data_IF_493665702240
#
_entry.id   IF_493665702240
#
_cell.length_a   1.000
_cell.length_b   1.000
_cell.length_c   1.000
_cell.angle_alpha   90.00
_cell.angle_beta   90.00
_cell.angle_gamma   90.00
#
_symmetry.space_group_name_H-M   'P 1'
#
loop_
_entity.id
_entity.type
_entity.pdbx_description
1 polymer ?
#
# COMPACT_ATOMS: atom_id res chain seq x y z
N UNK A 1 7.36 15.11 16.39
CA UNK A 1 6.87 15.92 17.06
C UNK A 1 6.93 16.74 17.20
N UNK A 2 8.06 17.36 17.95
CA UNK A 2 9.19 18.08 18.52
C UNK A 2 9.18 19.02 17.19
N UNK A 3 10.31 18.74 16.60
CA UNK A 3 10.64 19.16 14.95
C UNK A 3 9.37 19.50 14.47
N UNK A 4 8.23 19.23 14.46
CA UNK A 4 6.31 19.31 13.18
C UNK A 4 6.42 20.70 14.21
N UNK A 5 6.13 20.85 15.65
CA UNK A 5 5.40 21.86 16.33
C UNK A 5 6.16 23.09 16.07
N UNK A 6 8.05 23.02 16.33
CA UNK A 6 8.37 23.66 15.86
C UNK A 6 8.42 24.76 15.33
N UNK A 7 8.64 23.69 13.92
CA UNK A 7 8.18 24.73 12.56
C UNK A 7 7.04 25.17 12.36
N UNK A 8 5.57 24.45 13.06
CA UNK A 8 5.00 25.38 12.68
C UNK A 8 4.69 26.31 13.69
N UNK A 9 5.57 26.41 14.70
CA UNK A 9 5.10 27.91 15.52
C UNK A 9 6.38 28.97 15.12
N UNK A 10 6.67 28.62 14.00
CA UNK A 10 7.75 29.71 13.48
C UNK A 10 7.23 29.75 12.29
N UNK A 11 6.40 29.10 11.66
CA UNK A 11 5.53 29.56 10.45
C UNK A 11 4.28 29.85 10.21
N UNK A 12 3.35 29.65 11.06
CA UNK A 12 2.16 30.41 11.33
C UNK A 12 2.11 31.57 11.92
N UNK A 13 1.60 32.22 11.31
CA UNK A 13 0.88 33.67 11.45
C UNK A 13 -0.28 34.62 11.63
N UNK A 14 -1.85 33.46 11.41
CA UNK A 14 -2.24 34.09 11.45
C UNK A 14 -3.65 33.35 12.78
N UNK A 15 -4.51 34.08 12.29
CA UNK A 15 -5.20 33.74 13.70
C UNK A 15 -6.85 33.38 13.50
N UNK A 16 -6.75 32.42 14.05
CA UNK A 16 -8.43 31.51 14.34
C UNK A 16 -9.61 32.28 14.83
N UNK A 17 -10.87 32.08 14.22
CA UNK A 17 -12.23 32.98 14.19
C UNK A 17 -13.18 31.90 14.66
N UNK A 18 -13.71 32.13 15.85
CA UNK A 18 -14.36 31.08 16.48
C UNK A 18 -15.40 31.79 16.78
N UNK A 19 -17.00 31.13 16.88
CA UNK A 19 -17.87 31.76 17.51
C UNK A 19 -18.39 31.69 19.19
N UNK A 20 -18.66 32.16 19.93
CA UNK A 20 -19.26 32.33 21.01
C UNK A 20 -20.68 31.38 21.36
N UNK A 21 -20.89 29.91 21.71
CA UNK A 21 -21.92 29.38 21.32
C UNK A 21 -22.83 29.12 22.84
N UNK A 22 -22.00 29.00 24.10
CA UNK A 22 -21.51 28.51 25.47
C UNK A 22 -22.63 29.71 25.91
N UNK A 23 -23.69 30.25 25.75
CA UNK A 23 -24.25 31.76 26.46
C UNK A 23 -23.32 32.83 26.51
N UNK A 24 -23.15 33.95 27.16
CA UNK A 24 -23.07 35.23 27.69
C UNK A 24 -21.85 34.98 29.01
N UNK A 25 -20.28 34.91 28.51
CA UNK A 25 -19.38 34.93 29.69
C UNK A 25 -18.15 35.78 29.83
N UNK A 26 -17.31 36.02 30.85
CA UNK A 26 -16.44 36.81 31.60
C UNK A 26 -15.21 36.50 30.96
N UNK A 27 -14.29 36.89 29.95
CA UNK A 27 -12.78 36.79 29.83
C UNK A 27 -12.22 38.19 30.09
N UNK A 28 -11.18 38.35 30.52
CA UNK A 28 -10.26 38.61 31.22
C UNK A 28 -10.57 40.26 31.94
N UNK A 29 -12.08 40.06 32.63
CA UNK A 29 -12.88 40.63 33.27
C UNK A 29 -13.71 41.43 32.80
N UNK A 30 -13.85 41.43 31.33
CA UNK A 30 -14.96 42.05 30.01
C UNK A 30 -16.06 40.87 29.73
N UNK A 31 -17.29 41.21 29.57
CA UNK A 31 -18.13 40.39 29.17
C UNK A 31 -18.43 40.21 27.69
N UNK A 32 -18.53 38.83 27.94
CA UNK A 32 -18.94 38.82 25.81
C UNK A 32 -20.10 38.07 25.94
N UNK A 33 -20.68 38.62 24.80
CA UNK A 33 -22.20 38.41 24.40
C UNK A 33 -22.36 36.69 23.66
N UNK A 34 -23.47 36.23 24.27
CA UNK A 34 -23.35 34.83 23.19
C UNK A 34 -23.46 35.42 22.30
N UNK A 35 -23.11 34.36 20.69
CA UNK A 35 -22.93 34.93 18.82
C UNK A 35 -21.59 35.67 18.87
N UNK A 36 -21.35 36.45 19.68
CA UNK A 36 -19.76 37.20 19.49
C UNK A 36 -18.90 36.25 18.66
N UNK A 37 -18.02 36.65 17.94
CA UNK A 37 -16.89 36.10 17.17
C UNK A 37 -15.63 36.37 17.85
N UNK A 38 -14.83 35.63 18.33
CA UNK A 38 -13.42 35.26 18.88
C UNK A 38 -12.36 35.13 17.69
N UNK A 39 -11.50 36.31 17.74
CA UNK A 39 -10.31 35.93 17.48
C UNK A 39 -9.14 35.71 17.67
N UNK A 40 -8.51 34.46 17.76
CA UNK A 40 -7.38 33.86 18.47
C UNK A 40 -5.88 34.05 17.69
N UNK A 41 -5.33 34.42 17.97
CA UNK A 41 -4.08 35.02 17.18
C UNK A 41 -2.88 34.11 17.65
N UNK A 42 -3.19 33.06 16.51
CA UNK A 42 -2.04 31.61 16.40
C UNK A 42 -0.34 31.81 16.14
N UNK A 43 -0.19 33.00 15.74
CA UNK A 43 0.85 33.57 15.37
C UNK A 43 1.77 34.87 16.37
N UNK A 44 0.60 35.39 16.92
CA UNK A 44 0.95 36.29 18.24
C UNK A 44 1.64 34.74 19.50
N UNK A 45 0.47 33.90 19.62
CA UNK A 45 0.64 33.19 20.99
C UNK A 45 2.10 32.34 20.41
N UNK A 46 2.38 32.10 19.75
CA UNK A 46 3.94 31.48 19.28
C UNK A 46 4.61 32.15 19.03
N UNK A 47 4.74 33.61 19.10
CA UNK A 47 5.53 34.14 19.03
C UNK A 47 6.07 35.14 20.31
N UNK A 48 4.97 34.92 21.39
CA UNK A 48 4.68 35.57 22.55
C UNK A 48 6.21 35.06 23.55
N UNK A 49 7.46 36.07 24.39
CA UNK A 49 8.47 35.74 24.70
C UNK A 49 7.91 35.42 25.93
N UNK A 50 6.80 35.18 26.36
CA UNK A 50 6.67 34.84 27.91
C UNK A 50 6.21 33.61 27.89
N UNK A 51 5.56 32.69 26.94
CA UNK A 51 5.05 31.94 26.56
C UNK A 51 6.15 30.64 25.84
N UNK A 52 7.45 31.29 24.91
CA UNK A 52 7.96 30.65 24.42
C UNK A 52 9.11 31.29 24.70
N UNK A 53 10.72 31.38 25.23
CA UNK A 53 11.43 32.02 25.39
C UNK A 53 12.30 31.66 24.08
N UNK A 54 12.57 32.65 23.07
CA UNK A 54 13.51 33.18 22.31
C UNK A 54 12.48 32.51 21.31
N UNK A 55 11.50 33.00 20.79
CA UNK A 55 10.32 32.35 19.94
C UNK A 55 10.83 31.99 18.65
N UNK A 56 11.89 33.35 18.27
CA UNK A 56 12.14 33.08 16.51
C UNK A 56 12.91 32.11 16.80
N UNK A 57 13.88 31.29 17.70
CA UNK A 57 14.83 30.06 17.49
C UNK A 57 13.90 28.78 16.95
N UNK A 58 14.73 28.44 16.09
CA UNK A 58 14.36 26.69 15.64
C UNK A 58 15.05 25.84 16.89
N UNK A 59 13.93 25.32 17.77
CA UNK A 59 14.51 24.65 18.82
C UNK A 59 13.72 23.89 18.90
N UNK A 60 13.67 22.54 18.75
CA UNK A 60 12.66 21.22 18.89
C UNK A 60 11.78 20.87 20.17
N UNK A 61 13.56 21.09 21.00
CA UNK A 61 13.78 21.11 22.45
C UNK A 61 12.71 21.91 23.49
N UNK A 62 11.89 22.69 22.47
CA UNK A 62 11.07 23.18 23.71
C UNK A 62 9.52 22.63 24.08
N UNK A 63 9.28 21.43 23.18
CA UNK A 63 7.78 20.59 22.78
C UNK A 63 8.13 19.44 23.78
N UNK A 64 9.36 19.48 24.73
CA UNK A 64 9.54 18.01 25.38
C UNK A 64 8.32 18.12 26.35
N UNK A 65 8.07 16.58 27.19
CA UNK A 65 6.58 16.58 28.10
C UNK A 65 6.62 17.53 28.27
N UNK A 66 8.08 17.14 29.40
CA UNK A 66 8.11 18.14 30.52
C UNK A 66 8.38 19.57 30.40
N UNK A 67 8.31 20.69 29.27
CA UNK A 67 8.44 21.44 28.98
C UNK A 67 6.36 21.72 28.74
N UNK A 68 5.98 20.89 27.67
CA UNK A 68 4.64 21.22 27.67
C UNK A 68 3.55 20.63 28.45
N UNK A 69 3.73 20.55 29.47
CA UNK A 69 2.87 20.09 30.93
C UNK A 69 2.82 21.22 31.65
N UNK A 70 3.29 22.39 31.33
CA UNK A 70 3.32 23.71 32.12
C UNK A 70 2.56 24.92 31.87
N UNK A 71 2.37 24.98 30.29
CA UNK A 71 1.24 25.52 29.85
C UNK A 71 0.10 25.32 29.17
N UNK A 72 -1.42 25.15 29.80
CA UNK A 72 -2.59 25.15 29.26
C UNK A 72 -2.95 25.77 27.57
N UNK A 73 -2.97 25.47 26.54
CA UNK A 73 -3.15 25.78 25.18
C UNK A 73 -1.74 26.72 24.56
N UNK A 74 -0.62 26.96 25.05
CA UNK A 74 0.06 27.44 24.55
C UNK A 74 0.46 26.97 22.79
N UNK A 75 0.42 25.89 22.54
CA UNK A 75 0.39 25.51 21.25
C UNK A 75 -0.90 25.49 20.45
N UNK A 76 -1.22 26.24 19.86
CA UNK A 76 -2.46 26.23 18.68
C UNK A 76 -2.03 25.88 17.37
N UNK A 77 -1.05 24.73 16.66
CA UNK A 77 -1.02 24.35 15.43
C UNK A 77 -1.92 23.55 15.06
N UNK A 78 -2.20 22.90 15.71
CA UNK A 78 -3.49 21.91 15.40
C UNK A 78 -4.49 22.24 16.27
N UNK A 79 -5.00 23.77 16.50
CA UNK A 79 -6.23 23.81 17.35
C UNK A 79 -5.81 22.96 18.64
N UNK A 80 -7.37 23.14 19.15
CA UNK A 80 -7.29 23.01 20.91
C UNK A 80 -8.53 22.74 21.41
N UNK A 81 -9.23 22.25 22.53
CA UNK A 81 -10.24 22.26 23.25
C UNK A 81 -11.07 21.11 22.15
N UNK A 82 -12.25 22.33 21.80
CA UNK A 82 -13.58 21.11 21.48
C UNK A 82 -13.37 20.62 20.28
N UNK A 83 -12.68 21.86 19.57
CA UNK A 83 -12.05 21.78 17.85
C UNK A 83 -10.65 21.45 17.86
N UNK A 84 -10.20 20.98 17.86
CA UNK A 84 -8.94 20.48 17.53
C UNK A 84 -9.00 19.87 15.72
N UNK A 85 -7.51 19.98 15.43
CA UNK A 85 -7.59 19.48 14.46
C UNK A 85 -7.89 17.85 14.13
N UNK A 86 -8.97 17.60 13.18
CA UNK A 86 -9.80 16.28 13.12
C UNK A 86 -8.12 15.29 12.11
N UNK A 87 -7.93 16.34 11.30
CA UNK A 87 -6.69 15.66 10.36
C UNK A 87 -5.13 15.37 11.33
N UNK A 88 -4.98 15.97 12.80
CA UNK A 88 -3.51 16.10 13.01
C UNK A 88 -3.27 14.99 12.41
N UNK A 89 -3.79 13.54 13.48
CA UNK A 89 -2.45 12.50 12.97
C UNK A 89 -2.39 12.19 12.03
N UNK A 90 -3.61 12.28 10.89
CA UNK A 90 -3.13 11.75 9.56
C UNK A 90 -2.04 12.35 8.94
N UNK A 91 -2.37 14.09 9.16
CA UNK A 91 -1.02 15.18 8.82
C UNK A 91 -0.04 14.92 9.44
N UNK A 92 0.18 14.65 10.60
CA UNK A 92 1.71 14.64 11.48
C UNK A 92 2.35 12.57 10.78
N UNK A 93 1.34 12.04 10.11
CA UNK A 93 2.08 10.50 9.43
C UNK A 93 2.35 10.65 8.16
N UNK A 94 1.59 11.62 7.54
CA UNK A 94 1.76 12.13 6.30
C UNK A 94 3.05 13.04 6.30
N UNK A 95 3.42 13.94 6.57
CA UNK A 95 4.50 15.14 6.80
C UNK A 95 5.49 14.85 7.31
N UNK A 96 5.96 13.22 8.17
CA UNK A 96 6.71 12.43 8.79
C UNK A 96 7.41 11.89 8.19
N UNK A 97 6.68 10.64 6.92
CA UNK A 97 6.72 9.78 6.31
C UNK A 97 7.51 10.30 4.90
N UNK A 98 7.26 11.40 4.57
CA UNK A 98 7.36 12.65 3.55
C UNK A 98 8.85 13.10 3.62
N UNK A 99 8.98 13.41 5.04
CA UNK A 99 10.09 13.93 5.58
C UNK A 99 11.25 12.83 5.65
N UNK A 100 10.72 11.76 6.18
CA UNK A 100 11.57 10.44 6.44
C UNK A 100 12.37 10.13 4.75
N UNK A 101 11.26 9.86 4.10
CA UNK A 101 12.20 9.80 2.63
C UNK A 101 12.68 10.27 2.38
N UNK A 102 12.13 11.80 2.14
CA UNK A 102 13.30 12.90 1.48
C UNK A 102 14.09 13.07 2.35
N UNK A 103 15.12 12.65 3.43
CA UNK A 103 16.00 12.58 4.65
C UNK A 103 16.35 11.35 4.09
N UNK A 104 16.20 10.23 3.83
CA UNK A 104 17.15 9.28 3.21
C UNK A 104 17.35 8.64 2.20
N UNK A 105 17.12 10.11 1.22
CA UNK A 105 16.99 9.71 -0.16
C UNK A 105 17.99 11.00 -0.77
N UNK A 106 18.14 11.71 0.29
CA UNK A 106 18.57 13.20 -0.40
C UNK A 106 19.93 13.80 0.36
N UNK A 107 20.79 14.60 0.09
CA UNK A 107 21.54 15.36 0.83
C UNK A 107 21.30 16.97 0.34
N UNK A 108 21.50 17.58 1.20
CA UNK A 108 20.26 19.25 1.39
C UNK A 108 20.94 19.95 1.54
N UNK A 109 20.98 21.56 0.73
CA UNK A 109 21.91 22.61 0.70
C UNK A 109 20.83 23.51 0.82
N UNK A 110 20.50 24.71 1.74
CA UNK A 110 20.40 25.93 1.00
C UNK A 110 20.31 26.73 0.35
N UNK A 111 20.18 27.14 -0.53
CA UNK A 111 20.52 28.16 -1.72
C UNK A 111 19.65 29.47 -1.45
N UNK A 112 19.98 30.35 -1.99
CA UNK A 112 19.16 31.49 -3.25
C UNK A 112 18.80 31.41 -4.78
N UNK A 113 17.96 32.16 -5.16
CA UNK A 113 17.62 32.07 -6.51
C UNK A 113 18.39 31.57 -7.73
N UNK A 114 20.34 32.30 -6.92
CA UNK A 114 21.35 32.49 -7.75
C UNK A 114 22.19 30.56 -7.48
N UNK A 115 21.65 30.00 -6.58
CA UNK A 115 22.31 28.42 -6.64
C UNK A 115 23.05 28.65 -5.84
N UNK A 116 23.51 29.63 -4.67
CA UNK A 116 24.20 29.86 -3.70
C UNK A 116 23.68 30.34 -2.60
N UNK A 117 24.72 29.48 -1.67
CA UNK A 117 23.97 29.96 0.20
C UNK A 117 23.72 31.00 0.50
N UNK A 118 22.40 31.18 1.10
CA UNK A 118 21.62 32.77 1.25
C UNK A 118 22.69 33.57 2.31
N UNK A 119 22.48 34.24 1.89
CA UNK A 119 22.90 35.12 3.74
C UNK A 119 21.88 35.39 4.45
N UNK A 120 21.76 34.79 5.94
CA UNK A 120 20.97 35.07 6.92
C UNK A 120 20.47 35.79 6.51
N UNK A 121 20.58 37.27 6.25
CA UNK A 121 19.58 38.46 6.37
C UNK A 121 18.04 38.21 5.30
N UNK A 122 18.90 37.37 4.31
CA UNK A 122 18.09 36.99 3.38
C UNK A 122 16.63 36.03 3.60
N UNK A 123 16.70 35.44 4.85
CA UNK A 123 16.01 34.01 5.43
C UNK A 123 15.38 34.39 6.27
N UNK A 124 15.29 35.79 6.78
CA UNK A 124 13.96 36.08 7.54
C UNK A 124 12.57 35.85 7.18
N UNK A 125 11.80 35.08 7.61
CA UNK A 125 10.76 34.95 7.33
C UNK A 125 9.72 36.39 7.50
N UNK A 126 8.92 36.37 6.15
CA UNK A 126 7.59 37.46 6.31
C UNK A 126 6.72 36.92 7.07
N UNK A 127 6.50 37.98 8.02
CA UNK A 127 5.24 37.34 9.08
C UNK A 127 4.18 38.27 8.97
N UNK A 128 3.99 38.77 8.11
CA UNK A 128 3.06 39.58 6.86
C UNK A 128 2.42 38.56 6.00
N UNK A 129 2.63 37.46 5.77
CA UNK A 129 2.11 36.51 4.97
C UNK A 129 0.63 36.43 6.09
N UNK A 130 -0.41 35.75 5.43
CA UNK A 130 -1.44 35.02 6.11
C UNK A 130 -1.27 33.88 6.16
N UNK A 131 -1.00 33.09 5.09
CA UNK A 131 -0.93 32.05 4.87
C UNK A 131 0.83 30.95 5.73
N UNK A 132 1.94 31.65 5.36
CA UNK A 132 2.63 31.22 5.79
C UNK A 132 3.96 31.83 5.72
N UNK A 133 4.62 32.07 6.77
CA UNK A 133 5.93 33.01 6.66
C UNK A 133 6.98 32.09 6.24
N UNK A 134 7.37 33.07 4.94
CA UNK A 134 8.35 32.49 4.31
C UNK A 134 9.11 34.14 3.65
N UNK A 135 10.73 33.67 3.33
CA UNK A 135 11.46 34.74 3.18
C UNK A 135 10.86 35.47 2.19
N UNK A 136 10.86 37.40 2.49
CA UNK A 136 10.66 38.07 1.20
C UNK A 136 11.26 37.70 -0.24
N UNK A 137 12.68 37.52 -0.02
CA UNK A 137 13.60 37.08 -1.35
C UNK A 137 13.42 35.42 -1.36
N UNK A 138 13.39 34.72 -2.56
CA UNK A 138 13.52 33.68 -3.24
C UNK A 138 14.61 32.67 -2.69
N UNK A 139 13.80 32.02 -1.42
CA UNK A 139 15.12 31.24 -1.21
C UNK A 139 14.71 29.68 -1.59
N UNK A 140 15.60 29.22 -2.05
CA UNK A 140 15.27 27.67 -2.43
C UNK A 140 15.70 26.75 -1.57
N UNK A 141 15.39 25.08 -1.68
CA UNK A 141 16.01 24.22 -1.29
C UNK A 141 17.04 23.53 -2.12
N UNK A 142 17.73 23.62 -2.43
CA UNK A 142 18.71 22.16 -3.62
C UNK A 142 18.89 21.39 -2.49
N UNK A 143 18.44 20.48 -3.35
CA UNK A 143 18.36 19.09 -3.25
C UNK A 143 19.53 18.08 -4.40
N UNK A 144 20.19 17.54 -3.93
CA UNK A 144 21.06 16.43 -4.72
C UNK A 144 20.88 15.30 -4.47
N UNK A 145 20.42 14.67 -5.83
CA UNK A 145 19.61 12.95 -5.96
C UNK A 145 21.30 12.79 -6.15
N UNK A 146 21.77 11.36 -5.47
CA UNK A 146 22.74 10.16 -5.92
C UNK A 146 21.95 9.13 -6.48
N UNK A 147 21.40 8.90 -8.09
CA UNK A 147 21.44 7.84 -8.54
C UNK A 147 23.09 7.56 -8.94
N UNK A 148 22.36 5.81 -9.07
CA UNK A 148 23.84 5.03 -9.22
C UNK A 148 25.08 5.61 -10.44
N UNK A 149 24.44 6.26 -11.63
CA UNK A 149 25.07 6.27 -12.56
C UNK A 149 25.30 7.86 -12.92
N UNK A 150 24.15 9.33 -11.95
CA UNK A 150 24.49 10.30 -11.92
C UNK A 150 23.78 11.53 -11.52
N UNK A 151 24.71 12.12 -11.03
CA UNK A 151 24.07 13.36 -9.52
C UNK A 151 23.26 14.18 -10.65
N UNK A 152 22.13 14.22 -10.25
CA UNK A 152 21.07 15.11 -10.66
C UNK A 152 20.61 16.24 -9.40
N UNK A 153 21.21 17.73 -9.86
CA UNK A 153 20.55 18.42 -9.22
C UNK A 153 19.21 18.92 -9.16
N UNK A 154 18.17 18.47 -7.89
CA UNK A 154 16.62 19.30 -8.41
C UNK A 154 16.42 20.61 -7.07
N UNK A 155 16.37 21.49 -7.68
CA UNK A 155 15.27 22.88 -7.27
C UNK A 155 14.29 22.34 -6.47
N UNK A 156 13.84 22.55 -5.69
CA UNK A 156 12.52 22.84 -4.78
C UNK A 156 12.42 23.99 -4.39
N UNK A 157 11.80 24.73 -5.11
CA UNK A 157 10.92 26.16 -4.86
C UNK A 157 10.29 26.16 -3.39
N UNK A 158 11.24 26.89 -2.45
CA UNK A 158 9.87 26.91 -1.63
C UNK A 158 8.66 27.93 -0.99
N UNK A 159 8.89 28.84 -2.31
CA UNK A 159 7.81 30.05 -2.14
C UNK A 159 6.63 28.85 -3.35
N UNK A 160 6.38 27.91 -3.91
CA UNK A 160 4.99 27.66 -4.75
C UNK A 160 5.31 25.99 -4.79
N UNK A 161 4.49 25.76 -3.40
CA UNK A 161 3.31 24.37 -3.59
C UNK A 161 2.54 25.05 -4.88
N UNK A 162 2.68 24.67 -6.32
CA UNK A 162 1.65 25.22 -7.68
C UNK A 162 1.74 26.30 -8.06
N UNK A 163 2.90 26.56 -9.07
CA UNK A 163 2.81 26.93 -10.01
C UNK A 163 4.30 26.67 -10.98
N UNK A 164 3.91 25.04 -11.92
CA UNK A 164 5.23 25.25 -12.86
C UNK A 164 5.17 26.63 -13.89
N UNK A 165 6.00 27.03 -14.16
CA UNK A 165 6.43 28.05 -15.00
C UNK A 165 5.55 27.33 -16.58
N UNK A 166 4.64 28.42 -16.80
CA UNK A 166 4.04 27.83 -17.94
C UNK A 166 4.66 27.30 -19.18
N UNK A 167 5.74 27.35 -19.50
CA UNK A 167 6.90 27.04 -20.60
C UNK A 167 7.15 25.80 -20.20
N UNK A 168 7.95 25.63 -18.87
CA UNK A 168 7.88 24.02 -18.50
C UNK A 168 6.79 23.18 -18.32
N UNK A 169 5.86 23.99 -18.42
CA UNK A 169 4.41 22.97 -18.61
C UNK A 169 4.43 22.40 -19.46
N UNK A 170 4.80 23.34 -20.73
CA UNK A 170 4.37 23.31 -22.30
C UNK A 170 5.54 22.07 -22.69
N UNK A 171 6.56 22.63 -22.08
CA UNK A 171 7.96 21.53 -22.56
C UNK A 171 7.55 20.17 -22.33
N UNK A 172 6.77 19.78 -20.42
CA UNK A 172 6.54 18.46 -20.25
C UNK A 172 5.40 17.98 -21.13
N UNK A 173 4.92 18.78 -21.10
CA UNK A 173 3.31 18.35 -22.37
C UNK A 173 4.02 17.84 -23.69
N UNK A 174 4.19 19.06 -24.51
CA UNK A 174 5.26 18.32 -25.28
C UNK A 174 5.92 17.19 -25.12
N UNK A 175 6.90 17.14 -24.80
CA UNK A 175 7.71 15.91 -24.40
C UNK A 175 6.83 14.62 -24.12
N UNK A 176 5.20 14.47 -23.13
CA UNK A 176 4.72 13.82 -22.85
C UNK A 176 3.95 13.47 -24.37
N UNK A 177 3.26 14.08 -24.78
CA UNK A 177 2.64 14.36 -26.44
C UNK A 177 3.59 12.84 -27.40
N UNK A 178 4.86 13.86 -27.69
CA UNK A 178 5.83 12.61 -28.04
C UNK A 178 6.06 11.66 -27.40
N UNK A 179 5.78 11.22 -26.70
CA UNK A 179 6.22 9.67 -26.77
C UNK A 179 4.76 9.09 -25.99
N UNK A 180 3.97 9.58 -26.67
CA UNK A 180 2.57 8.75 -26.75
C UNK A 180 3.08 7.76 -27.28
N UNK A 181 2.56 6.51 -27.35
CA UNK A 181 2.55 5.61 -28.32
C UNK A 181 1.19 5.64 -28.88
N UNK A 182 1.52 5.33 -30.51
CA UNK A 182 0.47 5.44 -32.04
C UNK A 182 -1.01 4.62 -31.05
N UNK A 183 -1.83 5.20 -31.85
CA UNK A 183 -3.23 5.27 -31.06
C UNK A 183 -3.49 3.39 -31.80
N UNK A 184 -2.93 3.01 -32.59
CA UNK A 184 -2.74 1.03 -33.00
C UNK A 184 -2.46 0.65 -32.06
N UNK A 185 -1.20 1.17 -31.09
CA UNK A 185 -0.76 -0.07 -30.12
C UNK A 185 -1.70 -0.15 -29.03
N UNK A 186 -1.77 1.15 -28.36
CA UNK A 186 -3.23 1.18 -27.55
C UNK A 186 -4.54 0.91 -27.62
N UNK A 187 -4.88 0.78 -29.19
CA UNK A 187 -6.09 -0.08 -29.56
C UNK A 187 -5.97 -1.80 -29.62
N UNK A 188 -4.48 -2.14 -29.72
CA UNK A 188 -4.04 -3.56 -29.84
C UNK A 188 -4.23 -3.77 -28.02
N UNK A 189 -3.11 -3.09 -27.56
CA UNK A 189 -2.95 -3.60 -26.14
C UNK A 189 -4.07 -3.71 -25.16
N UNK A 190 -5.49 -2.99 -25.88
CA UNK A 190 -6.48 -3.00 -25.06
C UNK A 190 -7.76 -4.07 -24.94
N UNK A 191 -7.21 -4.39 -26.82
CA UNK A 191 -7.85 -5.78 -27.03
C UNK A 191 -7.29 -6.88 -26.22
N UNK A 192 -6.25 -6.72 -26.31
CA UNK A 192 -5.17 -8.32 -25.26
C UNK A 192 -5.57 -7.82 -24.08
N UNK A 193 -5.77 -7.19 -23.48
CA UNK A 193 -6.47 -6.89 -22.00
C UNK A 193 -7.60 -7.65 -21.83
N UNK A 194 -8.83 -6.98 -22.68
CA UNK A 194 -10.08 -7.41 -22.74
C UNK A 194 -10.53 -9.20 -23.07
N UNK A 195 -9.04 -10.06 -23.64
CA UNK A 195 -9.40 -11.13 -24.33
C UNK A 195 -8.83 -11.32 -23.38
N UNK A 196 -7.32 -11.14 -22.36
CA UNK A 196 -7.09 -11.64 -21.08
C UNK A 196 -8.25 -12.12 -20.09
N UNK A 197 -8.90 -10.52 -19.55
CA UNK A 197 -9.73 -10.43 -18.60
C UNK A 197 -10.54 -11.69 -18.93
N UNK A 198 -11.06 -11.80 -20.11
CA UNK A 198 -12.42 -12.69 -20.68
C UNK A 198 -11.65 -14.27 -20.37
N UNK A 199 -10.49 -14.64 -20.51
CA UNK A 199 -9.77 -15.57 -20.30
C UNK A 199 -9.51 -16.10 -18.39
N UNK A 200 -9.10 -14.92 -18.09
CA UNK A 200 -9.55 -14.56 -16.62
C UNK A 200 -10.87 -15.29 -15.67
N UNK A 201 -12.07 -14.45 -16.22
CA UNK A 201 -13.25 -15.12 -15.89
C UNK A 201 -13.34 -16.32 -15.88
N UNK A 202 -13.62 -16.90 -17.39
CA UNK A 202 -13.54 -18.45 -17.51
C UNK A 202 -12.98 -18.93 -16.84
N UNK A 203 -11.59 -18.69 -16.54
CA UNK A 203 -10.98 -19.77 -15.04
C UNK A 203 -11.27 -20.01 -13.77
N UNK A 204 -11.64 -18.55 -13.57
CA UNK A 204 -12.43 -17.96 -12.20
C UNK A 204 -13.41 -19.10 -12.09
N UNK A 205 -14.63 -19.24 -13.21
CA UNK A 205 -15.52 -19.76 -13.44
C UNK A 205 -15.26 -21.44 -13.43
N UNK A 206 -14.56 -21.80 -13.96
CA UNK A 206 -14.27 -23.50 -13.96
C UNK A 206 -13.79 -23.65 -12.17
N UNK A 207 -12.93 -22.83 -12.09
CA UNK A 207 -12.19 -23.12 -10.76
C UNK A 207 -13.19 -22.92 -8.78
N UNK A 208 -14.29 -22.63 -9.18
CA UNK A 208 -15.72 -22.09 -8.56
C UNK A 208 -16.36 -23.96 -8.79
N UNK A 209 -16.22 -24.03 -10.34
CA UNK A 209 -17.44 -24.95 -10.58
C UNK A 209 -16.69 -26.50 -10.13
N UNK A 210 -14.75 -26.17 -9.86
CA UNK A 210 -14.11 -27.55 -9.43
C UNK A 210 -14.62 -27.40 -7.96
N UNK A 211 -14.29 -26.39 -6.90
CA UNK A 211 -14.44 -26.62 -5.95
C UNK A 211 -15.64 -26.83 -5.61
N UNK A 212 -17.02 -26.70 -5.87
CA UNK A 212 -18.46 -27.35 -5.71
C UNK A 212 -18.22 -29.00 -5.92
N UNK A 213 -17.80 -29.35 -6.60
CA UNK A 213 -17.46 -30.67 -7.10
C UNK A 213 -16.86 -31.26 -5.92
N UNK A 214 -15.21 -30.57 -6.31
CA UNK A 214 -14.74 -31.27 -4.72
C UNK A 214 -15.43 -31.20 -3.17
N UNK A 215 -15.96 -30.33 -2.93
CA UNK A 215 -17.08 -30.27 -1.32
C UNK A 215 -18.44 -30.99 -1.88
N UNK A 216 -18.77 -31.72 -2.65
CA UNK A 216 -19.74 -32.71 -2.78
C UNK A 216 -19.02 -33.79 -3.08
N UNK A 217 -17.88 -34.50 -3.59
CA UNK A 217 -16.98 -35.34 -3.51
C UNK A 217 -17.18 -35.53 -2.00
N UNK A 218 -16.66 -34.43 -1.18
CA UNK A 218 -15.91 -34.41 0.14
C UNK A 218 -17.39 -34.84 1.16
N UNK A 219 -18.21 -34.25 0.83
CA UNK A 219 -19.49 -34.86 1.27
C UNK A 219 -20.32 -36.03 0.83
N UNK A 220 -20.12 -36.56 0.28
CA UNK A 220 -20.04 -38.25 0.32
C UNK A 220 -19.42 -38.95 0.30
N UNK A 221 -17.91 -38.81 0.72
CA UNK A 221 -16.82 -39.46 1.14
C UNK A 221 -17.45 -39.34 2.52
N UNK A 222 -17.45 -38.34 3.74
CA UNK A 222 -18.27 -38.57 4.87
C UNK A 222 -19.41 -38.98 5.04
N UNK A 223 -19.97 -38.89 4.09
CA UNK A 223 -21.38 -39.98 4.26
C UNK A 223 -21.01 -41.56 4.34
N UNK A 224 -20.50 -41.80 3.37
CA UNK A 224 -19.56 -43.37 3.42
C UNK A 224 -18.78 -43.44 4.59
N UNK A 225 -18.23 -43.03 5.09
CA UNK A 225 -17.14 -42.67 6.36
C UNK A 225 -18.39 -43.22 7.31
N UNK A 226 -19.12 -42.52 7.27
CA UNK A 226 -20.20 -42.39 8.51
C UNK A 226 -20.99 -43.98 8.62
N UNK A 227 -21.39 -44.39 7.26
CA UNK A 227 -22.11 -45.87 7.54
C UNK A 227 -21.16 -46.46 7.51
N UNK A 228 -20.19 -46.91 6.96
CA UNK A 228 -19.03 -47.63 7.08
C UNK A 228 -18.39 -47.80 8.85
N UNK A 229 -18.47 -46.32 9.46
CA UNK A 229 -18.32 -46.20 11.02
C UNK A 229 -19.19 -47.37 11.54
N UNK A 230 -20.80 -46.93 11.18
CA UNK A 230 -21.58 -47.75 12.05
C UNK A 230 -21.62 -49.52 11.71
N UNK A 231 -21.36 -49.80 10.56
CA UNK A 231 -21.21 -51.28 10.19
C UNK A 231 -20.09 -52.09 11.02
N UNK A 232 -18.68 -51.13 10.68
CA UNK A 232 -17.20 -51.98 10.80
C UNK A 232 -17.03 -51.08 12.63
N UNK A 233 -17.50 -50.37 13.30
CA UNK A 233 -16.90 -49.27 13.97
C UNK A 233 -15.97 -48.46 13.54
N UNK A 234 -15.46 -47.10 14.85
CA UNK A 234 -14.88 -46.06 14.18
C UNK A 234 -13.45 -46.13 13.97
N UNK A 235 -13.19 -47.29 13.96
CA UNK A 235 -11.89 -47.89 13.41
C UNK A 235 -12.09 -48.97 11.89
N UNK A 236 -13.45 -48.52 11.51
CA UNK A 236 -13.62 -49.33 10.15
C UNK A 236 -12.56 -49.75 8.98
N UNK A 237 -11.21 -48.28 9.36
CA UNK A 237 -10.63 -48.85 7.69
C UNK A 237 -9.24 -49.42 8.47
N UNK A 238 -8.67 -49.73 9.80
CA UNK A 238 -8.17 -50.70 10.56
C UNK A 238 -8.69 -52.07 10.29
N UNK A 239 -10.06 -52.40 10.18
CA UNK A 239 -10.70 -53.36 10.10
C UNK A 239 -11.05 -54.08 8.64
N UNK A 240 -10.79 -52.88 7.67
CA UNK A 240 -11.26 -53.18 6.29
C UNK A 240 -9.51 -53.70 5.49
N UNK A 241 -8.58 -53.52 6.71
CA UNK A 241 -6.82 -53.37 5.76
C UNK A 241 -6.58 -52.79 5.11
N UNK A 242 -7.41 -51.37 5.03
CA UNK A 242 -7.08 -50.28 4.52
C UNK A 242 -6.06 -49.15 5.05
N UNK A 243 -5.34 -48.81 4.30
CA UNK A 243 -3.87 -47.81 4.80
C UNK A 243 -4.67 -46.66 5.60
N UNK A 244 -4.48 -46.36 6.70
CA UNK A 244 -4.91 -45.30 7.42
C UNK A 244 -4.93 -44.01 7.39
N UNK A 245 -4.18 -43.93 6.61
CA UNK A 245 -3.56 -42.29 5.58
C UNK A 245 -3.63 -42.72 4.55
N UNK A 246 -4.61 -42.10 3.46
CA UNK A 246 -3.77 -41.77 2.42
C UNK A 246 -3.18 -40.29 2.43
N UNK A 247 -2.06 -40.70 2.00
CA UNK A 247 -0.83 -39.62 1.93
C UNK A 247 -2.32 -38.07 1.47
N UNK A 248 -2.27 -36.83 2.09
CA UNK A 248 -2.83 -35.98 1.57
C UNK A 248 -1.76 -35.65 0.12
N UNK A 249 -2.48 -35.31 -0.66
CA UNK A 249 -2.34 -34.91 -2.43
C UNK A 249 -1.84 -33.71 -1.93
N UNK A 250 -0.74 -33.37 -0.60
CA UNK A 250 0.17 -31.96 -0.60
C UNK A 250 1.59 -32.43 -1.63
N UNK A 251 0.94 -32.46 -3.00
CA UNK A 251 2.19 -32.50 -3.61
C UNK A 251 2.28 -30.65 -3.41
N UNK A 252 3.35 -30.80 -3.08
CA UNK A 252 4.25 -29.03 -2.91
C UNK A 252 4.58 -28.48 -3.88
N UNK A 253 3.92 -27.48 -4.32
CA UNK A 253 3.77 -26.27 -4.43
C UNK A 253 4.89 -25.85 -3.60
N UNK A 254 6.51 -25.23 -3.91
CA UNK A 254 7.38 -24.63 -3.32
C UNK A 254 6.83 -23.85 -2.62
N UNK A 255 6.24 -23.65 -1.27
CA UNK A 255 6.03 -22.46 -0.28
C UNK A 255 7.32 -21.60 -0.02
N UNK A 256 7.84 -20.94 -1.09
CA UNK A 256 8.50 -20.44 -0.74
C UNK A 256 7.94 -19.19 0.55
N UNK A 257 8.04 -19.32 2.05
CA UNK A 257 7.19 -18.74 3.41
C UNK A 257 7.30 -17.51 2.80
N UNK A 258 6.24 -16.99 3.46
CA UNK A 258 5.71 -15.34 4.13
C UNK A 258 7.00 -15.35 5.07
N UNK A 259 8.06 -14.70 4.37
CA UNK A 259 8.96 -14.10 5.57
C UNK A 259 7.85 -12.58 6.02
N UNK A 260 7.38 -12.49 6.62
CA UNK A 260 7.06 -10.73 7.18
C UNK A 260 8.24 -10.27 7.08
N UNK A 261 8.27 -9.71 6.43
CA UNK A 261 9.46 -8.43 6.20
C UNK A 261 8.77 -7.08 7.00
N UNK A 262 9.52 -7.75 8.75
CA UNK A 262 9.80 -6.78 9.83
C UNK A 262 10.48 -6.24 9.23
N UNK A 263 11.04 -4.51 8.80
CA UNK A 263 11.65 -3.78 8.60
C UNK A 263 12.91 -3.95 10.04
N UNK A 264 13.97 -4.49 9.29
CA UNK A 264 15.56 -4.46 10.35
C UNK A 264 16.16 -4.20 9.21
N UNK A 265 16.66 -2.46 9.49
CA UNK A 265 18.33 -2.08 8.58
C UNK A 265 19.24 -3.52 9.13
N UNK A 266 19.78 -3.39 8.37
CA UNK A 266 21.16 -4.11 8.39
C UNK A 266 22.04 -3.64 6.88
N UNK A 267 23.33 -4.12 7.18
CA UNK A 267 24.26 -2.52 6.57
C UNK A 267 25.00 -2.50 5.44
N UNK A 268 25.89 -1.89 4.87
CA UNK A 268 25.82 -1.44 3.41
C UNK A 268 27.20 -2.44 2.66
N UNK A 269 27.18 -3.18 1.49
CA UNK A 269 27.69 -4.27 1.43
C UNK A 269 29.49 -3.32 1.06
N UNK A 270 30.34 -3.85 1.65
CA UNK A 270 31.58 -3.97 0.78
C UNK A 270 31.84 -4.92 -0.14
N UNK A 271 32.81 -3.97 -0.69
CA UNK A 271 33.23 -4.07 -2.63
C UNK A 271 33.75 -6.23 -2.72
N UNK A 272 32.85 -6.78 -3.66
CA UNK A 272 33.72 -8.09 -4.27
C UNK A 272 33.43 -8.09 -5.65
N UNK A 273 34.64 -8.47 -5.76
CA UNK A 273 35.17 -8.55 -7.39
C UNK A 273 34.11 -9.58 -8.15
N UNK A 274 34.24 -9.04 -9.86
CA UNK A 274 34.00 -10.08 -10.82
C UNK A 274 34.66 -11.24 -10.34
N UNK A 275 33.12 -12.70 -10.77
CA UNK A 275 33.44 -13.74 -10.59
C UNK A 275 32.61 -14.36 -12.16
N UNK A 276 32.68 -14.79 -13.45
CA UNK A 276 32.25 -15.30 -13.93
C UNK A 276 31.90 -16.78 -13.94
N UNK A 277 30.22 -16.83 -14.12
CA UNK A 277 29.26 -17.94 -14.33
C UNK A 277 28.39 -18.38 -15.36
N UNK A 278 28.33 -18.94 -16.28
CA UNK A 278 27.64 -19.01 -17.54
C UNK A 278 26.42 -19.59 -17.11
N UNK A 279 25.31 -19.12 -17.31
CA UNK A 279 24.32 -19.47 -17.04
C UNK A 279 23.26 -20.15 -18.55
N UNK A 280 22.44 -20.97 -18.40
CA UNK A 280 21.78 -21.37 -19.27
C UNK A 280 21.23 -20.34 -20.55
N UNK A 281 21.38 -20.47 -21.83
CA UNK A 281 20.71 -19.50 -22.61
C UNK A 281 19.70 -19.67 -22.55
N UNK A 282 19.11 -18.66 -23.20
CA UNK A 282 17.63 -17.97 -23.38
C UNK A 282 16.90 -19.31 -24.40
N UNK A 283 17.91 -19.92 -25.27
CA UNK A 283 17.36 -21.26 -25.72
C UNK A 283 17.40 -22.65 -25.07
N UNK A 284 18.11 -22.62 -24.21
CA UNK A 284 17.79 -23.75 -23.39
C UNK A 284 16.36 -24.01 -22.44
N UNK A 285 16.31 -22.93 -21.92
CA UNK A 285 15.25 -22.67 -21.03
C UNK A 285 14.26 -22.93 -22.09
N UNK A 286 13.52 -21.95 -23.11
CA UNK A 286 12.78 -22.21 -24.18
C UNK A 286 12.62 -23.71 -24.81
N UNK A 287 13.44 -24.57 -25.17
CA UNK A 287 13.49 -25.82 -25.16
C UNK A 287 12.84 -26.87 -24.36
N UNK A 288 13.05 -26.65 -23.04
CA UNK A 288 12.57 -26.98 -21.71
C UNK A 288 10.85 -26.84 -21.78
N UNK A 289 10.68 -25.19 -21.92
CA UNK A 289 9.28 -25.20 -21.95
C UNK A 289 8.51 -25.54 -23.09
N UNK A 290 8.56 -26.15 -24.19
CA UNK A 290 8.04 -26.77 -25.02
C UNK A 290 8.72 -28.28 -24.34
N UNK A 291 9.68 -28.82 -24.18
CA UNK A 291 9.46 -30.29 -23.54
C UNK A 291 8.06 -30.45 -22.55
N UNK A 292 7.82 -29.65 -21.82
CA UNK A 292 6.94 -29.66 -20.25
C UNK A 292 5.76 -29.67 -20.73
N UNK A 293 5.31 -28.47 -22.26
CA UNK A 293 4.53 -28.13 -22.86
C UNK A 293 3.28 -29.66 -23.29
N UNK A 294 4.25 -30.16 -24.23
CA UNK A 294 4.02 -31.19 -24.85
C UNK A 294 3.71 -32.12 -23.89
N UNK A 295 4.14 -32.78 -22.73
CA UNK A 295 4.36 -33.50 -21.44
C UNK A 295 2.63 -33.56 -21.13
N UNK A 296 2.13 -32.01 -20.86
CA UNK A 296 1.02 -31.59 -20.21
C UNK A 296 -0.23 -32.23 -21.48
N UNK A 297 0.11 -31.63 -22.52
CA UNK A 297 -0.91 -32.33 -23.72
C UNK A 297 -0.79 -33.66 -23.79
N UNK A 298 0.16 -34.20 -23.71
CA UNK A 298 0.23 -36.07 -23.76
C UNK A 298 -0.73 -36.62 -22.32
N UNK A 299 -0.46 -35.94 -21.09
CA UNK A 299 -1.59 -36.03 -20.03
C UNK A 299 -2.97 -35.67 -20.05
N UNK A 300 -3.42 -34.66 -20.60
CA UNK A 300 -4.60 -34.54 -21.31
C UNK A 300 -5.25 -35.54 -21.72
N UNK A 301 -4.77 -36.01 -23.16
CA UNK A 301 -5.19 -36.97 -24.39
C UNK A 301 -5.08 -38.26 -22.69
N UNK A 302 -4.57 -38.47 -22.35
CA UNK A 302 -4.32 -39.80 -21.35
C UNK A 302 -5.99 -39.75 -20.38
N UNK A 303 -5.65 -38.50 -19.88
CA UNK A 303 -6.90 -38.18 -19.18
C UNK A 303 -8.37 -38.38 -19.69
N UNK A 304 -8.52 -37.41 -20.98
CA UNK A 304 -9.92 -38.09 -21.80
C UNK A 304 -10.14 -39.18 -21.95
N UNK A 305 -8.99 -40.26 -22.45
CA UNK A 305 -9.59 -41.41 -22.87
C UNK A 305 -9.75 -41.99 -21.56
N UNK A 306 -9.08 -42.25 -20.38
CA UNK A 306 -9.44 -42.73 -19.37
C UNK A 306 -11.20 -42.13 -18.65
N UNK A 307 -11.41 -41.06 -18.93
CA UNK A 307 -12.80 -40.47 -18.47
C UNK A 307 -13.46 -41.30 -19.92
N UNK A 308 -13.26 -41.49 -20.69
CA UNK A 308 -14.52 -42.02 -21.95
C UNK A 308 -14.20 -43.39 -21.50
N UNK A 309 -13.64 -44.15 -21.02
CA UNK A 309 -13.38 -45.59 -20.19
C UNK A 309 -14.40 -45.44 -19.12
N UNK A 310 -14.19 -45.16 -18.10
CA UNK A 310 -15.13 -44.74 -17.12
C UNK A 310 -16.45 -44.42 -17.46
N UNK A 311 -16.90 -43.49 -17.98
CA UNK A 311 -17.77 -43.30 -18.37
C UNK A 311 -18.58 -44.21 -19.42
N UNK A 312 -18.04 -45.28 -20.12
CA UNK A 312 -18.32 -46.61 -20.53
C UNK A 312 -18.65 -47.88 -19.73
N UNK A 313 -18.19 -47.59 -18.00
CA UNK A 313 -18.12 -48.75 -17.56
C UNK A 313 -19.20 -48.41 -16.60
N UNK A 314 -19.50 -46.94 -16.38
CA UNK A 314 -20.47 -46.52 -15.57
C UNK A 314 -21.96 -47.04 -16.12
N UNK A 315 -22.05 -46.68 -17.48
CA UNK A 315 -23.13 -47.05 -18.17
C UNK A 315 -23.44 -48.74 -18.18
N UNK A 316 -22.72 -49.31 -18.04
CA UNK A 316 -22.79 -50.78 -17.76
C UNK A 316 -22.93 -51.18 -17.02
N UNK A 317 -22.37 -50.68 -15.63
CA UNK A 317 -23.39 -50.80 -14.41
C UNK A 317 -24.51 -50.21 -13.88
N UNK A 318 -24.65 -49.11 -14.65
CA UNK A 318 -26.10 -48.66 -14.54
C UNK A 318 -27.48 -50.00 -15.45
N UNK A 319 -26.86 -50.21 -16.35
CA UNK A 319 -27.36 -51.20 -17.01
C UNK A 319 -27.95 -52.57 -16.18
N UNK A 320 -26.66 -52.94 -15.66
CA UNK A 320 -26.23 -54.72 -14.71
C UNK A 320 -27.50 -54.30 -13.59
N UNK A 321 -27.58 -53.10 -12.87
CA UNK A 321 -27.84 -52.35 -11.64
C UNK A 321 -29.86 -52.36 -12.22
N UNK A 322 -30.67 -51.75 -13.52
CA UNK A 322 -31.54 -51.68 -13.84
C UNK A 322 -32.29 -52.53 -14.13
N UNK A 323 -31.36 -53.87 -14.38
CA UNK A 323 -31.88 -55.52 -15.01
C UNK A 323 -31.87 -56.36 -13.72
N UNK A 324 -30.75 -56.50 -12.62
CA UNK A 324 -31.17 -56.46 -10.98
C UNK A 324 -32.09 -55.76 -10.68
N UNK A 325 -32.58 -54.79 -10.66
CA UNK A 325 -33.74 -54.16 -10.34
C UNK A 325 -35.02 -55.15 -10.61
N UNK A 326 -35.24 -55.43 -12.35
CA UNK A 326 -36.28 -56.09 -12.93
C UNK A 326 -36.26 -57.51 -12.26
N UNK A 327 -35.22 -57.85 -12.03
CA UNK A 327 -35.40 -58.92 -11.92
C UNK A 327 -36.22 -59.18 -10.62
N UNK A 328 -35.37 -58.35 -9.55
CA UNK A 328 -36.08 -58.50 -8.03
C UNK A 328 -37.60 -58.41 -8.05
N UNK A 329 -37.59 -57.61 -8.92
CA UNK A 329 -39.80 -57.41 -9.62
C UNK A 329 -40.61 -58.56 -9.65
N UNK A 330 -39.75 -59.42 -10.69
CA UNK A 330 -40.46 -60.63 -10.78
C UNK A 330 -40.31 -61.45 -9.74
N UNK A 331 -39.50 -61.57 -8.97
CA UNK A 331 -39.65 -62.63 -7.96
C UNK A 331 -40.53 -62.07 -6.69
N UNK A 332 -41.41 -61.44 -6.51
CA UNK A 332 -42.09 -60.94 -5.68
C UNK A 332 -41.95 -60.26 -4.36
N UNK A 333 -40.73 -59.68 -3.64
CA UNK A 333 -39.76 -59.23 -2.93
C UNK A 333 -39.67 -57.99 -2.98
#
# INVERSE_FOLDING_TARGET
RLMLNVVQSLIVTGAALRRLTSGDTVIDGKKISNGTFLAFSVGETHSDPSIYPNPEQYNPGRYTEEQDKGQTYSFLGWGAGRHPCAGRRFAQYEIKSMVAMFLASYTYEVVNDRGKKPDPSETVPDKNNLYQASPSQGTNVLCQVYQEEATTLVYLDCNYVYAVPLKDQIATLTQVVNARPPLEQVQALQKEYQNLELILQGTQRENERCMTELEKSKRKEKMMEAELAKVYGEDWAANLGLPTSSPSISRALPVSASATANVRQSPPPQARSEETSDGPSNAAINEHLEAVRMLVLGMDAKLAEREAQISKEMARAEEETQRAASARKKIGV
#
